data_IF_777793659889
#
_entry.id   IF_777793659889
#
_cell.length_a   1.000
_cell.length_b   1.000
_cell.length_c   1.000
_cell.angle_alpha   90.00
_cell.angle_beta   90.00
_cell.angle_gamma   90.00
#
_symmetry.space_group_name_H-M   'P 1'
#
loop_
_entity.id
_entity.type
_entity.pdbx_description
1 polymer ?
#
# COMPACT_ATOMS: atom_id res chain seq x y z
N UNK A 1 -4.61 -1.66 -12.51
CA UNK A 1 -3.64 -2.46 -11.14
C UNK A 1 -2.34 -3.37 -10.67
N UNK A 2 -2.01 -2.98 -9.67
CA UNK A 2 -0.36 -3.37 -9.64
C UNK A 2 -0.29 -5.04 -9.75
N UNK A 3 0.61 -5.37 -10.25
CA UNK A 3 0.79 -6.77 -10.01
C UNK A 3 1.91 -7.71 -9.17
N UNK A 4 1.30 -8.30 -8.46
CA UNK A 4 1.79 -9.26 -7.30
C UNK A 4 3.11 -9.84 -7.16
N UNK A 5 3.95 -9.66 -8.83
CA UNK A 5 5.08 -10.20 -8.76
C UNK A 5 5.98 -8.89 -7.96
N UNK A 6 5.79 -7.52 -8.46
CA UNK A 6 6.72 -6.47 -8.41
C UNK A 6 6.59 -6.06 -7.36
N UNK A 7 4.74 -5.83 -7.02
CA UNK A 7 4.23 -4.73 -6.39
C UNK A 7 4.05 -5.01 -4.98
N UNK A 8 4.27 -4.63 -3.74
CA UNK A 8 3.94 -4.12 -2.20
C UNK A 8 2.60 -4.20 -2.40
N UNK A 9 1.92 -3.33 -2.69
CA UNK A 9 0.71 -2.77 -3.00
C UNK A 9 -0.42 -3.76 -3.49
N UNK A 10 -0.09 -4.55 -4.82
CA UNK A 10 -0.50 -5.96 -4.79
C UNK A 10 -0.49 -7.15 -3.88
N UNK A 11 0.63 -7.40 -3.34
CA UNK A 11 0.20 -8.27 -2.25
C UNK A 11 -0.24 -8.03 -1.66
N UNK A 12 -0.51 -6.59 -0.53
CA UNK A 12 -1.37 -6.37 0.24
C UNK A 12 -2.58 -6.66 -0.23
N UNK A 13 -3.34 -5.91 -1.56
CA UNK A 13 -4.68 -6.62 -1.66
C UNK A 13 -4.98 -8.07 -1.60
N UNK A 14 -3.73 -8.58 -1.81
CA UNK A 14 -3.76 -10.30 -1.80
C UNK A 14 -4.87 -10.08 -0.21
N UNK A 15 -3.65 -9.93 0.79
CA UNK A 15 -3.46 -10.04 2.31
C UNK A 15 -5.13 -9.86 2.81
N UNK A 16 -5.56 -8.81 2.29
CA UNK A 16 -6.54 -8.13 2.59
C UNK A 16 -7.93 -9.13 2.18
N UNK A 17 -7.92 -9.16 0.93
CA UNK A 17 -8.51 -10.35 0.57
C UNK A 17 -8.99 -11.52 1.06
N UNK A 18 -7.64 -12.42 1.18
CA UNK A 18 -7.73 -13.58 2.16
C UNK A 18 -8.27 -13.64 3.78
N UNK A 19 -7.75 -12.59 4.02
CA UNK A 19 -8.21 -11.84 5.54
C UNK A 19 -9.99 -11.62 6.10
N UNK A 20 -10.55 -11.28 4.90
CA UNK A 20 -11.69 -10.83 4.71
C UNK A 20 -12.56 -11.85 4.36
N UNK A 21 -12.42 -12.43 3.10
CA UNK A 21 -13.55 -13.74 2.77
C UNK A 21 -12.99 -15.01 2.88
N UNK A 22 -11.58 -15.42 3.72
CA UNK A 22 -10.97 -16.44 3.21
C UNK A 22 -10.23 -17.07 1.82
N UNK A 23 -9.08 -17.76 1.89
CA UNK A 23 -7.92 -18.12 1.01
C UNK A 23 -8.84 -18.25 -0.66
N UNK A 24 -9.79 -19.27 -0.72
CA UNK A 24 -10.11 -19.99 -1.99
C UNK A 24 -11.04 -18.69 -2.40
N UNK A 25 -12.14 -18.28 -1.52
CA UNK A 25 -12.89 -17.05 -2.25
C UNK A 25 -11.81 -16.16 -2.90
N UNK A 26 -10.76 -15.83 -2.12
CA UNK A 26 -9.98 -14.19 -2.33
C UNK A 26 -9.78 -14.59 -4.05
N UNK A 27 -8.94 -15.91 -4.28
CA UNK A 27 -8.32 -16.37 -5.17
C UNK A 27 -9.72 -15.70 -6.30
N UNK A 28 -10.97 -16.55 -6.18
CA UNK A 28 -11.79 -16.47 -7.09
C UNK A 28 -12.39 -15.19 -7.05
N UNK A 29 -12.44 -14.58 -6.59
CA UNK A 29 -13.08 -13.01 -6.51
C UNK A 29 -11.88 -12.18 -7.64
N UNK A 30 -10.60 -12.75 -7.39
CA UNK A 30 -9.52 -11.64 -8.00
C UNK A 30 -9.97 -12.31 -9.20
N UNK A 31 -9.78 -13.49 -9.45
CA UNK A 31 -9.79 -13.89 -11.19
C UNK A 31 -10.94 -13.63 -11.47
N UNK A 32 -12.28 -13.44 -11.33
CA UNK A 32 -13.39 -12.62 -11.57
C UNK A 32 -13.26 -11.16 -12.03
N UNK A 33 -12.56 -10.69 -11.08
CA UNK A 33 -11.91 -9.30 -11.40
C UNK A 33 -11.08 -8.68 -12.04
N UNK A 34 -9.91 -10.40 -12.42
CA UNK A 34 -8.94 -9.99 -13.18
C UNK A 34 -9.62 -9.35 -14.98
N UNK A 35 -10.94 -10.23 -14.98
CA UNK A 35 -11.86 -9.29 -16.43
C UNK A 35 -11.76 -8.50 -16.36
N UNK A 36 -11.90 -7.49 -16.02
CA UNK A 36 -11.89 -6.06 -15.88
C UNK A 36 -10.63 -5.18 -15.51
N UNK A 37 -9.14 -5.85 -15.53
CA UNK A 37 -7.97 -5.24 -15.42
C UNK A 37 -7.48 -5.40 -16.88
N UNK A 38 -7.26 -3.95 -17.48
CA UNK A 38 -6.78 -3.64 -19.03
C UNK A 38 -5.27 -3.78 -18.48
N UNK A 39 -4.59 -3.52 -17.53
CA UNK A 39 -3.14 -3.76 -17.72
C UNK A 39 -2.73 -3.95 -15.87
N UNK A 40 -1.93 -4.60 -15.77
CA UNK A 40 -0.84 -4.77 -14.13
C UNK A 40 0.39 -3.85 -15.02
N UNK A 41 0.70 -3.20 -13.42
CA UNK A 41 1.40 -2.22 -13.67
C UNK A 41 2.70 -2.65 -12.77
N UNK A 42 3.99 -2.49 -13.20
CA UNK A 42 5.04 -2.35 -12.02
C UNK A 42 5.23 -2.21 -10.42
N UNK A 43 4.94 -0.77 -10.67
CA UNK A 43 4.92 -0.23 -9.54
C UNK A 43 3.33 -0.19 -8.91
N UNK A 44 3.20 -0.04 -7.45
CA UNK A 44 1.87 -0.20 -6.46
C UNK A 44 1.00 1.48 -7.53
N UNK A 45 2.01 2.72 -7.56
CA UNK A 45 1.39 3.94 -7.67
C UNK A 45 1.37 3.83 -9.56
N UNK A 46 1.62 2.90 -10.13
CA UNK A 46 1.69 3.18 -11.67
C UNK A 46 0.78 3.35 -12.38
N UNK A 47 -1.14 3.03 -11.91
CA UNK A 47 -2.07 3.42 -12.30
C UNK A 47 -2.85 4.58 -12.01
N UNK A 48 -2.38 5.37 -10.93
CA UNK A 48 -2.75 6.30 -10.53
C UNK A 48 -3.01 8.05 -11.00
N UNK A 49 -1.74 8.15 -11.76
CA UNK A 49 -2.08 9.02 -13.15
C UNK A 49 -2.63 8.60 -14.27
N UNK A 50 -2.54 7.81 -14.98
CA UNK A 50 -4.06 6.74 -15.78
C UNK A 50 -5.47 6.77 -15.63
N UNK A 51 -5.85 6.76 -14.55
CA UNK A 51 -7.27 7.06 -13.61
C UNK A 51 -7.10 8.25 -13.67
N UNK A 52 -6.17 9.16 -12.86
CA UNK A 52 -6.03 10.95 -13.10
C UNK A 52 -6.45 11.50 -14.37
N UNK A 53 -6.23 10.61 -15.68
CA UNK A 53 -6.36 11.23 -16.91
C UNK A 53 -7.56 10.75 -17.83
N UNK A 54 -8.25 9.73 -17.13
CA UNK A 54 -9.17 9.13 -17.32
C UNK A 54 -9.29 8.15 -18.29
N UNK A 55 -8.12 7.62 -18.43
CA UNK A 55 -7.54 6.49 -19.58
C UNK A 55 -7.66 4.97 -18.57
N UNK A 56 -8.22 5.21 -17.57
CA UNK A 56 -8.65 3.42 -16.76
C UNK A 56 -9.91 4.36 -15.80
N UNK A 57 -10.70 3.92 -15.71
CA UNK A 57 -12.35 4.10 -14.75
C UNK A 57 -11.60 4.29 -13.29
N UNK A 58 -10.73 3.57 -12.89
CA UNK A 58 -10.85 3.13 -11.49
C UNK A 58 -9.42 2.66 -10.82
N UNK A 59 -8.86 2.33 -10.21
CA UNK A 59 -7.51 1.26 -9.48
C UNK A 59 -7.58 1.08 -7.98
N UNK A 60 -6.61 0.73 -7.87
CA UNK A 60 -6.86 0.62 -6.27
C UNK A 60 -5.12 0.51 -5.94
N UNK A 61 -4.67 1.36 -4.97
CA UNK A 61 -3.96 2.14 -4.46
C UNK A 61 -3.53 2.24 -2.66
N UNK A 62 -2.45 2.78 -2.47
CA UNK A 62 -2.40 3.20 -1.05
C UNK A 62 -2.91 4.42 -0.83
N UNK A 63 -3.02 4.52 0.16
CA UNK A 63 -4.37 6.25 0.31
C UNK A 63 -2.67 7.60 -0.28
N UNK A 64 -1.83 7.13 0.72
CA UNK A 64 -0.36 8.21 0.16
C UNK A 64 -0.26 8.45 -1.45
N UNK A 65 -0.67 7.64 -2.42
CA UNK A 65 -0.60 7.99 -3.73
C UNK A 65 -1.46 8.16 -4.50
N UNK A 66 -2.58 7.96 -3.88
CA UNK A 66 -4.12 8.84 -4.41
C UNK A 66 -4.11 10.23 -4.20
N UNK A 67 -4.41 10.36 -2.76
CA UNK A 67 -3.79 11.87 -2.38
C UNK A 67 -2.72 12.40 -2.85
N UNK A 68 -1.38 12.30 -3.16
CA UNK A 68 -0.75 12.76 -4.63
C UNK A 68 -1.44 13.51 -5.32
N UNK A 69 -1.41 12.31 -6.06
CA UNK A 69 -2.54 12.36 -7.50
C UNK A 69 -4.05 14.06 -7.17
N UNK A 70 -4.53 13.71 -5.96
CA UNK A 70 -5.39 14.56 -5.69
C UNK A 70 -4.84 16.21 -5.21
N UNK A 71 -4.13 15.98 -4.55
CA UNK A 71 -2.78 17.40 -4.56
C UNK A 71 -2.30 18.40 -5.69
N UNK A 72 -2.24 17.36 -6.64
CA UNK A 72 -1.76 17.93 -8.16
C UNK A 72 -2.91 18.72 -8.94
N UNK A 73 -4.00 18.51 -8.37
CA UNK A 73 -5.65 18.80 -9.04
C UNK A 73 -6.62 18.07 -9.55
N UNK A 74 -5.92 16.71 -9.84
CA UNK A 74 -6.58 15.82 -10.42
C UNK A 74 -8.43 15.46 -10.08
N UNK A 75 -8.87 15.18 -10.58
CA UNK A 75 -10.54 15.21 -9.86
C UNK A 75 -10.51 13.45 -9.66
N UNK A 76 -10.03 12.94 -9.12
CA UNK A 76 -10.30 11.90 -8.71
C UNK A 76 -11.13 11.67 -6.98
N UNK A 77 -11.53 10.16 -7.37
CA UNK A 77 -12.49 9.99 -5.46
C UNK A 77 -11.83 9.06 -5.09
N UNK A 78 -11.89 9.20 -3.94
CA UNK A 78 -11.09 8.26 -2.83
C UNK A 78 -12.25 7.99 -2.10
N UNK A 79 -11.78 6.76 -2.04
CA UNK A 79 -13.17 5.42 -1.64
C UNK A 79 -12.46 4.32 -1.01
N UNK A 80 -13.18 3.62 0.09
CA UNK A 80 -12.94 2.41 1.06
C UNK A 80 -13.84 1.05 0.45
N UNK A 81 -13.36 -0.11 0.25
CA UNK A 81 -14.67 -1.11 0.44
C UNK A 81 -14.88 -1.23 1.82
N UNK A 82 -16.41 -1.24 1.68
CA UNK A 82 -16.84 -1.60 3.19
C UNK A 82 -16.49 -2.55 4.11
N UNK A 83 -16.73 -4.04 3.20
CA UNK A 83 -15.29 -4.99 3.86
C UNK A 83 -14.47 -4.99 4.97
N UNK A 84 -13.62 -3.50 4.49
CA UNK A 84 -12.42 -3.05 4.94
C UNK A 84 -11.43 -3.42 3.82
N UNK A 85 -10.26 -2.96 4.75
CA UNK A 85 -8.69 -2.59 4.09
C UNK A 85 -8.02 -3.39 5.40
N UNK A 86 -6.72 -4.15 4.68
CA UNK A 86 -5.51 -4.21 5.79
C UNK A 86 -4.39 -3.10 5.13
N UNK A 87 -3.70 -2.81 6.07
CA UNK A 87 -2.31 -1.44 5.30
C UNK A 87 -1.27 -2.24 5.57
N UNK A 88 -0.29 -1.37 5.33
CA UNK A 88 0.67 -1.41 4.78
C UNK A 88 2.00 -0.29 5.69
N UNK A 89 2.78 -1.31 6.30
CA UNK A 89 3.89 -0.49 7.60
C UNK A 89 5.12 -0.38 6.62
N UNK A 90 5.49 0.95 5.76
CA UNK A 90 6.82 1.31 5.68
C UNK A 90 7.49 1.11 6.51
N UNK A 91 8.72 -0.01 6.25
CA UNK A 91 9.81 -0.79 7.20
C UNK A 91 11.47 0.07 6.70
N UNK A 92 12.19 0.49 7.24
CA UNK A 92 13.59 0.99 7.24
C UNK A 92 14.19 -0.02 8.22
N UNK A 93 16.11 -0.71 7.47
CA UNK A 93 16.65 -1.53 8.01
C UNK A 93 17.65 -1.23 7.20
N UNK A 94 18.91 -1.35 8.13
CA UNK A 94 20.50 -1.82 8.11
C UNK A 94 20.68 -3.18 7.16
N UNK A 95 21.12 -2.90 6.29
CA UNK A 95 21.89 -4.14 5.41
C UNK A 95 22.56 -5.01 6.48
N UNK A 96 23.00 -6.11 6.53
CA UNK A 96 24.27 -7.25 6.85
C UNK A 96 25.21 -6.80 6.19
N UNK A 97 26.19 -6.41 7.30
CA UNK A 97 27.64 -6.16 6.47
C UNK A 97 27.42 -4.84 5.98
N UNK A 98 26.52 -3.90 6.76
CA UNK A 98 26.96 -2.80 5.71
C UNK A 98 28.46 -1.58 5.95
N UNK A 99 28.69 -1.51 5.16
CA UNK A 99 30.13 -1.12 4.66
C UNK A 99 30.41 0.25 5.44
N UNK A 100 29.09 1.15 6.24
CA UNK A 100 29.43 2.37 6.77
C UNK A 100 28.15 2.11 7.65
N UNK A 101 28.44 1.21 9.19
CA UNK A 101 27.23 1.01 9.77
C UNK A 101 27.02 1.82 10.91
N UNK A 102 27.90 2.81 10.68
CA UNK A 102 28.03 4.00 12.15
C UNK A 102 26.76 4.87 11.52
N UNK A 103 26.87 5.26 10.04
CA UNK A 103 26.08 6.13 9.33
C UNK A 103 24.71 5.59 8.94
N UNK A 104 24.87 4.22 8.85
CA UNK A 104 23.38 3.50 8.86
C UNK A 104 22.91 3.79 9.91
N UNK A 105 23.20 3.12 11.35
CA UNK A 105 22.54 3.50 12.37
C UNK A 105 22.60 4.84 12.15
N UNK A 106 22.96 6.47 12.56
CA UNK A 106 22.69 7.75 12.49
C UNK A 106 21.54 8.00 11.50
N UNK A 107 21.31 7.39 10.80
CA UNK A 107 20.03 7.73 9.48
C UNK A 107 18.89 6.85 9.97
N UNK A 108 19.17 5.42 10.51
CA UNK A 108 17.82 5.26 11.57
C UNK A 108 17.29 5.61 12.50
N UNK A 109 18.01 6.12 13.26
CA UNK A 109 17.59 7.43 14.25
C UNK A 109 16.85 8.41 13.96
N UNK A 110 17.56 8.98 12.92
CA UNK A 110 16.97 10.15 12.32
C UNK A 110 15.57 9.40 11.92
N UNK A 111 15.64 8.73 10.80
CA UNK A 111 14.57 8.35 10.17
C UNK A 111 13.16 8.39 10.66
N UNK A 112 13.05 7.37 12.33
CA UNK A 112 12.72 7.04 13.59
C UNK A 112 12.22 8.60 14.54
N UNK A 113 12.93 9.48 14.00
CA UNK A 113 12.79 10.63 15.17
C UNK A 113 11.51 11.44 15.18
N UNK A 114 10.93 12.11 15.67
CA UNK A 114 10.00 13.49 15.58
C UNK A 114 10.01 14.24 14.47
N UNK A 115 11.79 14.52 14.13
CA UNK A 115 11.56 15.27 13.46
C UNK A 115 11.43 15.24 12.11
N UNK A 116 11.67 13.59 11.39
CA UNK A 116 11.27 13.18 10.32
C UNK A 116 9.55 12.75 10.52
N UNK A 117 9.02 12.37 11.19
CA UNK A 117 7.87 12.39 10.88
C UNK A 117 7.00 13.54 11.02
N UNK A 118 7.67 14.75 11.74
CA UNK A 118 6.97 16.36 11.39
C UNK A 118 7.22 16.47 10.04
N UNK A 119 8.56 16.45 9.35
CA UNK A 119 8.78 17.15 8.21
C UNK A 119 7.67 16.25 7.11
N UNK A 120 6.96 14.72 7.25
CA UNK A 120 6.20 14.35 6.41
C UNK A 120 4.56 15.36 6.57
N UNK A 121 4.36 15.59 7.54
CA UNK A 121 3.14 16.20 7.98
C UNK A 121 3.54 17.69 7.04
N UNK A 122 4.77 18.73 7.72
CA UNK A 122 4.96 19.74 7.44
C UNK A 122 4.86 20.43 5.29
N UNK A 123 5.20 18.56 5.00
CA UNK A 123 5.52 18.51 3.72
C UNK A 123 4.15 18.03 2.66
N UNK A 124 3.51 17.39 3.39
CA UNK A 124 2.30 17.12 2.77
C UNK A 124 2.38 16.13 2.19
N UNK A 125 3.57 14.87 2.97
CA UNK A 125 3.46 13.91 2.52
C UNK A 125 3.00 12.74 3.05
N UNK A 126 1.81 12.30 2.11
CA UNK A 126 0.67 11.85 2.58
C UNK A 126 0.92 10.46 3.23
N UNK A 127 2.14 10.19 3.81
CA UNK A 127 2.12 9.11 4.87
C UNK A 127 1.56 9.28 6.27
N UNK A 128 1.01 8.12 6.56
CA UNK A 128 0.87 8.74 8.58
C UNK A 128 1.61 8.14 9.43
N UNK A 129 2.26 8.82 10.06
CA UNK A 129 3.25 8.79 10.89
C UNK A 129 2.90 7.52 11.86
N UNK A 130 3.53 6.68 12.09
CA UNK A 130 3.77 6.00 13.33
C UNK A 130 3.91 6.13 14.84
N UNK A 131 4.68 7.69 14.75
CA UNK A 131 4.88 7.94 15.96
C UNK A 131 3.45 8.97 17.00
N UNK A 132 3.29 8.54 17.60
CA UNK A 132 2.09 9.22 18.57
C UNK A 132 2.32 10.40 19.09
N UNK A 133 3.58 11.21 18.91
CA UNK A 133 3.35 12.46 19.53
C UNK A 133 3.84 14.00 18.65
N UNK A 134 3.39 13.36 17.25
CA UNK A 134 3.23 14.00 15.80
C UNK A 134 1.93 14.21 15.61
N UNK A 135 1.02 15.08 15.43
CA UNK A 135 0.03 15.76 15.55
C UNK A 135 -0.45 15.78 13.59
N UNK A 136 -1.38 14.71 13.11
CA UNK A 136 -1.78 14.67 12.01
C UNK A 136 -2.34 15.59 11.69
N UNK A 137 -2.30 16.52 10.68
CA UNK A 137 -3.58 17.87 10.18
C UNK A 137 -4.38 17.64 9.07
N UNK A 138 -3.53 16.40 7.75
CA UNK A 138 -4.54 16.20 7.09
C UNK A 138 -5.41 15.58 7.12
N UNK A 139 -6.96 15.72 7.51
CA UNK A 139 -8.39 15.26 7.59
C UNK A 139 -8.47 13.76 6.78
N UNK A 140 -8.22 14.05 5.31
CA UNK A 140 -7.91 12.61 4.58
C UNK A 140 -7.07 11.31 4.88
N UNK A 141 -6.10 12.04 5.78
CA UNK A 141 -5.81 10.55 6.79
C UNK A 141 -6.03 10.11 8.42
N UNK A 142 -7.27 10.34 7.93
CA UNK A 142 -7.99 10.25 9.44
C UNK A 142 -8.70 8.42 8.73
N UNK A 143 -8.28 7.80 9.89
CA UNK A 143 -8.40 6.54 9.71
C UNK A 143 -9.95 6.07 10.69
N UNK A 144 -10.09 6.64 11.16
CA UNK A 144 -11.45 6.23 12.07
C UNK A 144 -12.23 6.21 11.71
N UNK A 145 -13.15 6.46 10.39
CA UNK A 145 -13.75 5.41 9.70
C UNK A 145 -13.77 4.97 8.23
N UNK A 146 -12.36 4.17 8.60
CA UNK A 146 -11.72 3.41 7.81
C UNK A 146 -12.42 2.21 8.71
N UNK A 147 -12.58 0.77 8.06
CA UNK A 147 -12.78 -0.71 8.21
C UNK A 147 -11.87 -1.49 8.20
N UNK A 148 -10.27 -0.95 9.47
CA UNK A 148 -8.99 -1.84 9.62
C UNK A 148 -8.83 -2.88 9.74
N UNK A 149 -8.46 -4.01 8.92
CA UNK A 149 -8.60 -5.48 9.39
C UNK A 149 -6.88 -5.39 9.74
N UNK A 150 -6.48 -5.73 10.99
CA UNK A 150 -5.55 -6.21 11.55
C UNK A 150 -4.80 -7.38 10.40
N UNK A 151 -3.32 -7.51 10.52
CA UNK A 151 -2.52 -8.46 9.58
C UNK A 151 -1.13 -8.95 9.86
N UNK A 152 -1.37 -9.59 10.74
CA UNK A 152 0.58 -9.98 11.23
C UNK A 152 1.77 -9.55 10.32
N UNK A 153 2.48 -9.00 10.09
CA UNK A 153 3.85 -8.65 9.14
C UNK A 153 4.19 -9.98 9.24
N UNK A 154 4.59 -11.03 10.24
CA UNK A 154 5.15 -12.07 9.97
C UNK A 154 4.36 -13.47 9.31
N UNK A 155 3.40 -13.36 8.98
CA UNK A 155 2.15 -13.98 8.28
C UNK A 155 2.57 -13.38 6.86
N UNK A 156 2.49 -12.40 6.64
CA UNK A 156 2.06 -11.64 5.65
C UNK A 156 3.41 -11.98 4.82
N UNK A 157 4.89 -12.16 5.39
CA UNK A 157 6.03 -12.64 4.63
C UNK A 157 6.36 -13.96 4.62
N UNK A 158 5.72 -14.86 5.65
CA UNK A 158 5.75 -16.46 5.65
C UNK A 158 5.10 -16.46 4.01
N UNK A 159 3.65 -16.25 3.87
CA UNK A 159 2.66 -16.66 2.50
C UNK A 159 2.74 -15.97 1.51
N UNK A 160 4.12 -14.65 1.24
CA UNK A 160 4.01 -14.17 -0.10
C UNK A 160 4.29 -14.93 -1.46
N UNK A 161 5.57 -15.85 -0.79
CA UNK A 161 5.50 -16.61 -1.88
C UNK A 161 4.30 -17.36 -2.51
N UNK A 162 3.92 -18.20 -1.66
CA UNK A 162 2.90 -19.18 -1.67
C UNK A 162 1.58 -18.15 -2.95
N UNK A 163 1.20 -16.74 -1.86
CA UNK A 163 -0.16 -16.19 -2.23
C UNK A 163 0.39 -15.83 -3.84
N UNK A 164 1.39 -15.19 -4.26
CA UNK A 164 2.22 -14.40 -5.47
C UNK A 164 1.90 -15.99 -6.22
N UNK A 165 2.53 -17.03 -5.88
CA UNK A 165 2.32 -18.13 -6.71
C UNK A 165 0.85 -18.78 -7.39
N UNK A 166 0.05 -18.96 -6.31
CA UNK A 166 -1.85 -18.79 -6.31
C UNK A 166 -1.72 -17.91 -7.88
N UNK A 167 -1.67 -16.35 -7.55
CA UNK A 167 -2.35 -15.55 -7.62
C UNK A 167 -1.70 -15.59 -9.62
N UNK A 168 -0.53 -16.13 -9.97
CA UNK A 168 0.27 -16.39 -11.30
C UNK A 168 -0.81 -17.49 -12.12
N UNK A 169 -0.43 -18.28 -10.94
CA UNK A 169 -1.51 -19.76 -11.76
C UNK A 169 -3.23 -19.86 -12.10
N UNK A 170 -3.48 -19.00 -11.46
CA UNK A 170 -5.15 -18.89 -10.81
C UNK A 170 -5.76 -18.00 -11.74
N UNK A 171 -5.69 -16.46 -11.20
CA UNK A 171 -5.99 -15.18 -11.66
C UNK A 171 -5.62 -14.71 -13.29
N UNK A 172 -4.47 -14.55 -13.23
CA UNK A 172 -3.39 -13.93 -13.92
C UNK A 172 -2.99 -14.88 -15.71
N UNK A 173 -3.60 -16.08 -15.53
CA UNK A 173 -3.24 -17.17 -16.34
C UNK A 173 -4.62 -17.78 -17.76
#
# INVERSE_FOLDING_TARGET
>A
MADARTSGTATERIYSLVKILGEDEAFAYQKKLHQNIQMYTKSGAGGAMPVAMGQAASGIFYIVDALDIQQQGHPVVISYPKEGVSFGIEATGVLKGARNLENAKKFMDWASSKTFAQLLVDRKINYIPTRGDVEVTNPALDLSKVSLVEVDVTWKGQNRKAFVDRWINEVIK
#
